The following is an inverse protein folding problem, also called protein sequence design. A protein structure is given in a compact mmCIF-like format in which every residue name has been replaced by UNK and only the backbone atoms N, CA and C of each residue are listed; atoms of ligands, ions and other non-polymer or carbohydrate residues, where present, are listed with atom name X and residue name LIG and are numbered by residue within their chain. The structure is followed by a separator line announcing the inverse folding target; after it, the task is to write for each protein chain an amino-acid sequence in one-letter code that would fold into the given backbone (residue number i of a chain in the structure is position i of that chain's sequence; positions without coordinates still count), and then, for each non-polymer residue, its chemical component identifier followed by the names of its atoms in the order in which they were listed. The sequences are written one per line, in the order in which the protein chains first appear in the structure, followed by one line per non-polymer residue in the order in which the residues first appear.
data_IF_700776838771
#
_entry.id   IF_700776838771
#
_cell.length_a   1.000
_cell.length_b   1.000
_cell.length_c   1.000
_cell.angle_alpha   90.00
_cell.angle_beta   90.00
_cell.angle_gamma   90.00
#
_symmetry.space_group_name_H-M   'P 1'
#
loop_
_entity.id
_entity.type
_entity.pdbx_description
1 polymer ?
#
# COMPACT_ATOMS: atom_id res chain seq x y z
N UNK A 1 -5.45 -4.20 -11.57
CA UNK A 1 -7.08 -4.22 -11.64
C UNK A 1 -8.03 -3.11 -11.52
N UNK A 2 -9.03 -3.02 -12.52
CA UNK A 2 -9.91 -1.88 -12.65
C UNK A 2 -11.05 -2.79 -11.88
N UNK A 3 -11.78 -1.73 -11.24
CA UNK A 3 -13.12 -1.78 -10.25
C UNK A 3 -14.09 -0.09 -10.17
N UNK A 4 -14.87 -0.44 -10.20
CA UNK A 4 -16.08 0.49 -10.21
C UNK A 4 -17.04 0.29 -8.88
N UNK A 5 -16.61 -0.59 -8.29
CA UNK A 5 -17.96 -0.61 -7.10
C UNK A 5 -17.66 -0.26 -5.94
N UNK A 6 -19.27 0.14 -5.07
CA UNK A 6 -18.87 1.01 -4.19
C UNK A 6 -18.01 0.22 -2.83
N UNK A 7 -18.04 -0.57 -2.64
CA UNK A 7 -16.64 -1.76 -1.84
C UNK A 7 -16.12 -2.31 -2.64
N UNK A 8 -14.55 -2.31 -2.39
CA UNK A 8 -13.70 -3.60 -2.97
C UNK A 8 -12.88 -3.79 -1.59
N UNK A 9 -12.36 -5.20 -1.73
CA UNK A 9 -11.44 -5.70 -1.34
C UNK A 9 -10.71 -6.70 -1.92
N UNK A 10 -9.30 -6.45 -1.80
CA UNK A 10 -8.11 -7.14 -2.79
C UNK A 10 -7.39 -8.06 -1.64
N UNK A 11 -6.86 -9.27 -1.32
CA UNK A 11 -6.10 -9.91 -0.91
C UNK A 11 -5.02 -10.34 -1.74
N UNK A 12 -3.65 -10.00 -1.50
CA UNK A 12 -2.41 -10.66 -2.42
C UNK A 12 -1.92 -11.26 -1.60
N UNK A 13 -1.35 -12.85 -2.02
CA UNK A 13 -0.44 -13.70 -1.19
C UNK A 13 0.98 -13.95 -2.31
N UNK A 14 2.11 -13.57 -1.86
CA UNK A 14 3.12 -14.04 -2.95
C UNK A 14 4.27 -14.81 -1.63
N UNK A 15 4.64 -15.89 -2.43
CA UNK A 15 5.70 -16.36 -2.46
C UNK A 15 6.93 -16.03 -2.63
N UNK A 16 8.20 -16.78 -2.66
CA UNK A 16 10.03 -15.89 -3.01
C UNK A 16 9.42 -15.43 -4.11
N UNK A 17 10.63 -14.65 -4.15
CA UNK A 17 10.73 -13.54 -5.88
C UNK A 17 10.30 -12.26 -5.65
N UNK A 18 10.02 -11.89 -7.16
CA UNK A 18 9.53 -10.31 -7.56
C UNK A 18 8.12 -10.32 -7.63
N UNK A 19 7.20 -9.34 -6.66
CA UNK A 19 6.40 -8.82 -7.40
C UNK A 19 5.58 -7.41 -7.46
N UNK A 20 4.74 -7.25 -8.62
CA UNK A 20 4.25 -6.14 -9.06
C UNK A 20 2.94 -5.62 -9.07
N UNK A 21 2.15 -5.08 -8.54
CA UNK A 21 0.71 -4.99 -8.10
C UNK A 21 0.48 -3.59 -8.41
N UNK A 22 -0.74 -3.22 -9.43
CA UNK A 22 -1.27 -2.39 -9.32
C UNK A 22 -2.91 -2.19 -9.40
N UNK A 23 -3.62 -1.36 -8.50
CA UNK A 23 -4.97 -1.22 -7.88
C UNK A 23 -5.61 0.10 -8.63
N UNK A 24 -6.47 0.03 -9.68
CA UNK A 24 -6.98 1.68 -9.73
C UNK A 24 -8.59 1.10 -10.14
N UNK A 25 -9.02 1.93 -9.16
CA UNK A 25 -10.57 1.85 -8.10
C UNK A 25 -11.20 2.97 -8.27
N UNK A 26 -12.53 3.30 -8.82
CA UNK A 26 -13.12 4.26 -8.37
C UNK A 26 -14.57 3.78 -7.53
N UNK A 27 -14.30 3.68 -6.13
CA UNK A 27 -15.14 3.26 -4.92
C UNK A 27 -15.24 4.24 -3.82
N UNK A 28 -16.43 3.88 -2.96
CA UNK A 28 -16.57 4.87 -2.04
C UNK A 28 -15.22 3.86 -0.69
N UNK A 29 -14.93 2.61 -1.06
CA UNK A 29 -14.43 1.85 0.09
C UNK A 29 -13.41 0.62 -0.85
N UNK A 30 -11.71 1.35 -0.39
CA UNK A 30 -11.32 0.48 -0.84
C UNK A 30 -10.06 -0.33 0.36
N UNK A 31 -10.11 -1.60 0.51
CA UNK A 31 -9.34 -2.49 1.07
C UNK A 31 -8.36 -3.40 0.91
N UNK A 32 -6.63 -3.17 0.95
CA UNK A 32 -5.87 -3.79 0.03
C UNK A 32 -4.94 -4.56 1.05
N UNK A 33 -5.30 -5.46 1.47
CA UNK A 33 -3.88 -6.33 2.26
C UNK A 33 -2.72 -7.29 1.51
N UNK A 34 -1.56 -7.28 1.56
CA UNK A 34 -0.53 -7.67 1.22
C UNK A 34 0.22 -8.74 2.24
N UNK A 35 0.49 -9.78 1.92
CA UNK A 35 1.83 -10.38 2.18
C UNK A 35 1.77 -11.52 1.70
N UNK A 36 3.35 -10.93 1.70
CA UNK A 36 4.47 -11.37 0.92
C UNK A 36 5.87 -11.95 1.93
N UNK A 37 6.47 -12.80 1.32
CA UNK A 37 7.91 -13.72 1.93
C UNK A 37 9.11 -13.60 0.36
N UNK A 38 8.72 -12.34 0.15
CA UNK A 38 9.40 -11.70 -1.08
C UNK A 38 11.17 -11.33 -1.71
N UNK A 39 11.83 -11.38 -2.19
CA UNK A 39 12.77 -10.12 -2.06
C UNK A 39 12.73 -8.46 -2.14
N UNK A 40 11.45 -8.72 -3.21
CA UNK A 40 10.91 -7.45 -3.93
C UNK A 40 9.46 -7.21 -4.02
N UNK A 41 8.95 -6.23 -3.44
CA UNK A 41 7.34 -6.08 -3.83
C UNK A 41 7.42 -4.33 -4.07
N UNK A 42 6.74 -4.47 -4.90
CA UNK A 42 6.18 -3.01 -5.42
C UNK A 42 4.56 -2.55 -5.86
N UNK A 43 4.31 -2.06 -5.11
CA UNK A 43 2.50 -2.00 -5.27
C UNK A 43 2.39 0.11 -5.36
N UNK A 44 1.56 0.06 -6.41
CA UNK A 44 0.71 0.99 -6.93
C UNK A 44 -0.76 0.86 -6.78
N UNK A 45 -1.61 2.10 -6.46
CA UNK A 45 -2.69 2.24 -5.77
C UNK A 45 -2.91 3.42 -6.42
N UNK A 46 -3.93 3.80 -7.33
CA UNK A 46 -4.42 4.82 -7.89
C UNK A 46 -6.52 4.61 -7.55
N UNK A 47 -6.65 6.15 -6.60
CA UNK A 47 -7.89 5.74 -6.41
C UNK A 47 -8.82 7.05 -6.14
N UNK A 48 -10.15 7.21 -6.46
CA UNK A 48 -10.75 8.39 -6.34
C UNK A 48 -11.55 8.24 -4.97
N UNK A 49 -11.38 7.63 -4.31
CA UNK A 49 -12.41 7.14 -3.03
C UNK A 49 -12.44 7.74 -1.55
N UNK A 50 -13.56 7.78 -0.79
CA UNK A 50 -13.86 8.40 0.43
C UNK A 50 -12.91 7.53 1.04
N UNK A 51 -12.50 6.51 0.81
CA UNK A 51 -11.30 5.66 2.47
C UNK A 51 -11.05 4.53 1.73
N UNK A 52 -9.71 4.80 1.56
CA UNK A 52 -8.66 3.85 1.38
C UNK A 52 -8.06 3.48 2.73
N UNK A 53 -7.92 1.91 3.08
CA UNK A 53 -7.21 1.29 3.91
C UNK A 53 -5.95 0.42 3.06
N UNK A 54 -4.90 0.02 3.41
CA UNK A 54 -3.83 -0.40 3.05
C UNK A 54 -3.03 -1.28 4.18
N UNK A 55 -2.54 -2.46 4.21
CA UNK A 55 -2.22 -3.21 4.90
C UNK A 55 -1.02 -4.05 4.23
N UNK A 56 0.09 -4.01 4.66
CA UNK A 56 1.09 -4.60 3.91
C UNK A 56 2.51 -5.20 5.11
N UNK A 57 2.13 -6.88 4.83
CA UNK A 57 3.25 -8.02 6.01
C UNK A 57 4.38 -7.99 5.18
N UNK A 58 5.53 -8.23 5.40
CA UNK A 58 6.28 -8.38 4.47
C UNK A 58 7.88 -8.87 4.84
N UNK A 59 8.59 -9.75 4.38
CA UNK A 59 10.02 -10.33 4.89
C UNK A 59 10.46 -10.06 3.75
N UNK A 60 10.80 -8.73 3.35
CA UNK A 60 11.50 -8.76 1.87
C UNK A 60 12.64 -7.39 2.09
N UNK A 61 13.65 -7.88 1.28
CA UNK A 61 14.30 -6.85 1.65
C UNK A 61 13.94 -5.53 0.62
N UNK A 62 13.20 -5.46 0.00
CA UNK A 62 13.22 -3.96 -0.40
C UNK A 62 11.29 -4.29 -0.67
N UNK A 63 10.85 -2.94 0.03
CA UNK A 63 9.31 -2.85 -0.12
C UNK A 63 8.85 -1.35 -1.10
N UNK A 64 8.14 -1.03 -2.38
CA UNK A 64 7.67 -0.14 -2.64
C UNK A 64 6.25 0.26 -3.10
N UNK A 65 5.80 1.31 -1.85
CA UNK A 65 4.14 1.42 -1.94
C UNK A 65 4.25 3.08 -2.22
N UNK A 66 3.45 3.17 -3.63
CA UNK A 66 3.08 4.49 -4.19
C UNK A 66 1.74 4.39 -4.08
N UNK A 67 1.04 5.18 -3.47
CA UNK A 67 -0.30 5.72 -3.44
C UNK A 67 -0.68 6.96 -3.81
N UNK A 68 -1.67 7.48 -4.68
CA UNK A 68 -2.32 8.07 -5.31
C UNK A 68 -3.60 8.40 -4.95
N UNK A 69 -4.58 9.69 -4.05
CA UNK A 69 -5.59 9.44 -4.11
C UNK A 69 -6.10 10.68 -3.79
N UNK A 70 -7.82 10.97 -4.11
CA UNK A 70 -8.45 11.63 -3.82
C UNK A 70 -9.50 11.41 -2.91
N UNK A 71 -9.09 11.21 -1.14
CA UNK A 71 -10.07 10.45 -0.62
C UNK A 71 -9.48 11.15 0.89
N UNK A 72 -10.83 11.35 1.56
CA UNK A 72 -11.71 11.77 3.04
C UNK A 72 -10.07 11.13 3.92
N UNK A 73 -10.06 9.39 3.56
CA UNK A 73 -9.23 8.98 4.67
C UNK A 73 -8.48 7.75 3.74
N UNK A 74 -7.49 8.13 4.07
CA UNK A 74 -5.99 7.01 3.94
C UNK A 74 -5.60 6.77 5.13
N UNK A 75 -5.23 5.09 5.25
CA UNK A 75 -4.90 3.86 6.48
C UNK A 75 -3.78 3.42 5.46
N UNK A 76 -2.80 4.12 6.00
CA UNK A 76 -1.22 2.86 5.95
C UNK A 76 -0.64 2.05 6.97
N UNK A 77 -0.68 0.64 6.84
CA UNK A 77 0.18 0.03 8.34
C UNK A 77 0.73 -0.47 7.52
N UNK A 78 2.46 -0.60 7.52
CA UNK A 78 3.28 -1.50 7.00
C UNK A 78 4.31 -2.22 8.21
N UNK A 79 4.34 -3.47 7.98
CA UNK A 79 5.67 -4.22 9.22
C UNK A 79 6.47 -5.10 7.93
N UNK A 80 7.39 -4.77 8.05
CA UNK A 80 8.85 -4.97 7.57
C UNK A 80 9.42 -5.89 8.10
N UNK A 81 9.93 -7.13 7.77
CA UNK A 81 11.44 -7.67 8.38
C UNK A 81 12.81 -6.97 8.04
N UNK A 82 13.41 -7.04 7.19
CA UNK A 82 14.37 -6.23 7.11
C UNK A 82 14.73 -5.75 5.85
N UNK A 83 15.32 -4.31 5.36
CA UNK A 83 15.39 -4.21 3.44
C UNK A 83 15.42 -2.77 3.70
N UNK A 84 15.15 -1.99 2.32
CA UNK A 84 14.33 -1.11 1.57
C UNK A 84 12.75 -1.11 2.04
N UNK A 85 12.40 0.28 2.84
CA UNK A 85 11.02 0.67 2.79
C UNK A 85 11.09 2.31 2.08
N UNK A 86 9.73 2.06 0.92
CA UNK A 86 9.73 3.31 0.48
C UNK A 86 8.17 3.34 0.24
N UNK A 87 7.76 4.41 0.97
CA UNK A 87 6.59 4.87 0.91
C UNK A 87 6.32 6.57 0.38
N UNK A 88 5.58 6.05 -0.48
CA UNK A 88 5.30 7.70 -1.02
C UNK A 88 3.48 7.33 -1.62
N UNK A 89 3.16 9.14 -0.64
CA UNK A 89 1.60 9.07 -0.83
C UNK A 89 1.37 10.53 -1.15
N UNK A 90 0.27 10.40 -2.29
CA UNK A 90 -0.03 11.58 -2.82
C UNK A 90 -1.85 11.54 -2.43
N UNK A 91 -2.13 12.62 -1.48
CA UNK A 91 -3.55 12.75 -0.99
C UNK A 91 -3.80 14.06 -0.84
N UNK A 92 -5.29 14.16 -2.01
CA UNK A 92 -5.85 15.22 -2.32
C UNK A 92 -6.42 15.67 -1.22
N UNK A 93 -7.01 15.69 -0.45
CA UNK A 93 -8.44 16.11 0.48
C UNK A 93 -8.64 15.36 1.79
N UNK A 94 -7.53 14.69 2.61
CA UNK A 94 -8.13 13.89 3.76
C UNK A 94 -7.14 13.69 4.73
N UNK A 95 -7.77 13.06 5.92
CA UNK A 95 -7.04 12.57 7.12
C UNK A 95 -5.39 11.28 6.98
N UNK A 96 -4.62 11.67 7.06
CA UNK A 96 -3.45 10.47 6.59
C UNK A 96 -3.57 9.65 8.05
N UNK A 97 -3.08 8.63 8.27
CA UNK A 97 -2.33 7.95 8.60
C UNK A 97 -1.29 7.13 8.42
N UNK A 98 -0.13 7.20 8.70
CA UNK A 98 0.67 6.25 8.23
C UNK A 98 1.37 5.23 9.41
N UNK A 99 1.67 4.05 9.81
CA UNK A 99 1.96 3.24 10.96
C UNK A 99 3.06 2.43 9.69
N UNK A 100 4.86 2.59 10.69
CA UNK A 100 5.39 1.46 9.49
C UNK A 100 6.11 0.74 10.97
N UNK A 101 6.24 -0.40 11.20
CA UNK A 101 7.25 -0.98 11.69
C UNK A 101 8.98 -1.95 11.12
N UNK A 102 9.80 -1.44 11.12
CA UNK A 102 10.41 -1.75 10.73
C UNK A 102 11.18 -3.11 11.54
N UNK A 103 12.09 -4.34 11.56
CA UNK A 103 13.42 -4.92 12.18
C UNK A 103 14.63 -4.21 12.33
N UNK A 104 15.00 -4.12 10.87
CA UNK A 104 16.12 -3.92 10.06
C UNK A 104 16.25 -2.68 8.74
N UNK A 105 15.68 -1.71 8.62
CA UNK A 105 15.33 -0.74 7.38
C UNK A 105 15.97 0.56 7.53
N UNK A 106 16.04 0.62 5.82
CA UNK A 106 16.05 1.71 5.66
C UNK A 106 15.04 2.40 5.14
N UNK A 107 14.20 4.00 6.02
CA UNK A 107 12.43 3.63 6.06
C UNK A 107 12.72 5.44 5.30
N UNK A 108 11.79 5.33 4.02
CA UNK A 108 11.91 6.44 3.35
C UNK A 108 10.10 6.93 3.20
N UNK A 109 9.64 7.90 4.13
CA UNK A 109 8.09 8.64 4.06
C UNK A 109 7.81 9.84 3.44
N UNK A 110 7.60 9.29 2.41
CA UNK A 110 6.86 11.01 1.31
C UNK A 110 5.38 11.37 1.30
N UNK A 111 4.93 12.04 1.92
CA UNK A 111 3.70 12.45 2.10
C UNK A 111 3.46 13.69 1.22
N UNK A 112 2.74 13.98 0.52
CA UNK A 112 2.36 15.33 -0.52
C UNK A 112 1.05 15.62 -0.49
#
# INVERSE_FOLDING_TARGET
MICGSDWLVIAVICGSGWSVEAVVCDSCWLVIAVICDKSRLVTAVICGNDWLVIAVICDSDWLVIAVICDSDWLITAVICGSGWLIIAVLCGSGSLVIAVICGSSNVVIAVI
#
